data_IF_730982768738
#
_entry.id   IF_730982768738
#
_cell.length_a   1.000
_cell.length_b   1.000
_cell.length_c   1.000
_cell.angle_alpha   90.00
_cell.angle_beta   90.00
_cell.angle_gamma   90.00
#
_symmetry.space_group_name_H-M   'P 1'
#
loop_
_entity.id
_entity.type
_entity.pdbx_description
1 polymer ?
#
# COMPACT_ATOMS: atom_id res chain seq x y z
N UNK A 1 -16.19 -22.41 2.38
CA UNK A 1 -14.63 -21.86 2.50
C UNK A 1 -14.03 -21.43 0.51
N UNK A 2 -14.34 -19.95 0.13
CA UNK A 2 -13.68 -20.07 -1.24
C UNK A 2 -12.79 -20.94 -1.08
N UNK A 3 -12.06 -21.42 -2.19
CA UNK A 3 -10.80 -22.39 -2.41
C UNK A 3 -9.53 -21.47 -3.19
N UNK A 4 -8.54 -21.07 -2.34
CA UNK A 4 -7.90 -20.55 -3.09
C UNK A 4 -6.58 -20.54 -3.44
N UNK A 5 -6.77 -22.40 -3.72
CA UNK A 5 -5.67 -23.15 -3.86
C UNK A 5 -5.39 -22.71 -5.82
N UNK A 6 -4.44 -22.65 -5.96
CA UNK A 6 -4.01 -21.94 -7.46
C UNK A 6 -4.18 -20.65 -8.14
N UNK A 7 -4.82 -19.94 -7.02
CA UNK A 7 -5.01 -18.20 -7.59
C UNK A 7 -3.72 -18.27 -7.17
N UNK A 8 -3.49 -16.67 -8.29
CA UNK A 8 -2.17 -15.97 -8.19
C UNK A 8 -2.59 -14.53 -7.62
N UNK A 9 -1.63 -14.25 -6.56
CA UNK A 9 -1.90 -13.28 -5.98
C UNK A 9 -0.46 -12.34 -6.28
N UNK A 10 -0.69 -11.31 -6.97
CA UNK A 10 0.40 -10.09 -6.36
C UNK A 10 0.49 -9.37 -5.19
N UNK A 11 1.75 -8.90 -4.56
CA UNK A 11 2.15 -8.37 -3.54
C UNK A 11 3.21 -7.32 -3.94
N UNK A 12 2.35 -6.03 -4.02
CA UNK A 12 3.30 -4.61 -4.22
C UNK A 12 4.45 -4.88 -2.59
N UNK A 13 5.92 -4.73 -3.33
CA UNK A 13 6.56 -4.40 -2.33
C UNK A 13 7.04 -5.86 -1.84
N UNK A 14 8.45 -5.74 -1.82
CA UNK A 14 8.49 -7.63 -0.98
C UNK A 14 9.50 -7.40 0.23
N UNK A 15 9.51 -6.15 0.52
CA UNK A 15 10.20 -5.76 2.25
C UNK A 15 10.57 -6.88 2.78
N UNK A 16 11.58 -7.23 3.99
CA UNK A 16 10.95 -7.86 5.12
C UNK A 16 9.65 -8.21 5.54
N UNK A 17 8.10 -7.19 6.20
CA UNK A 17 7.17 -7.49 6.61
C UNK A 17 6.28 -8.75 5.59
N UNK A 18 6.76 -8.29 4.32
CA UNK A 18 6.15 -8.87 3.15
C UNK A 18 6.28 -10.78 3.19
N UNK A 19 7.55 -11.52 3.86
CA UNK A 19 8.37 -12.69 3.75
C UNK A 19 7.06 -13.07 5.00
N UNK A 20 6.71 -12.92 5.68
CA UNK A 20 5.47 -13.50 6.84
C UNK A 20 3.94 -13.69 5.97
N UNK A 21 3.56 -12.69 4.75
CA UNK A 21 2.66 -12.42 3.88
C UNK A 21 2.63 -14.01 2.66
N UNK A 22 3.75 -13.49 2.37
CA UNK A 22 4.17 -14.69 1.38
C UNK A 22 3.70 -15.75 2.00
N UNK A 23 4.63 -16.16 2.47
CA UNK A 23 4.45 -17.39 3.57
C UNK A 23 2.81 -17.91 3.74
N UNK A 24 2.40 -17.09 4.17
CA UNK A 24 1.05 -17.21 4.65
C UNK A 24 0.17 -17.64 3.48
N UNK A 25 0.26 -16.38 2.78
CA UNK A 25 -0.40 -17.37 1.09
C UNK A 25 0.02 -18.26 0.61
N UNK A 26 0.98 -18.80 0.55
CA UNK A 26 1.68 -20.42 0.28
C UNK A 26 0.84 -21.35 0.89
N UNK A 27 0.65 -21.08 2.13
CA UNK A 27 0.31 -22.44 3.18
C UNK A 27 -1.44 -22.17 2.98
N UNK A 28 -1.81 -21.61 2.60
CA UNK A 28 -3.04 -21.59 1.59
C UNK A 28 -3.51 -22.13 0.39
N UNK A 29 -2.00 -22.64 -0.41
CA UNK A 29 -1.92 -22.93 -1.94
C UNK A 29 -1.91 -22.02 -2.89
N UNK A 30 -1.92 -20.47 -2.64
CA UNK A 30 -1.61 -19.47 -3.61
C UNK A 30 -0.35 -19.40 -4.13
N UNK A 31 -0.58 -19.13 -5.21
CA UNK A 31 0.49 -18.85 -6.13
C UNK A 31 0.95 -17.41 -5.88
N UNK A 32 2.06 -17.26 -5.18
CA UNK A 32 2.33 -15.61 -4.91
C UNK A 32 3.22 -14.95 -5.81
N UNK A 33 3.24 -13.63 -6.18
CA UNK A 33 4.09 -13.00 -7.28
C UNK A 33 4.55 -11.78 -6.61
N UNK A 34 5.69 -11.27 -6.49
CA UNK A 34 6.09 -9.96 -5.46
C UNK A 34 6.53 -8.96 -6.60
N UNK A 35 6.66 -7.58 -6.27
CA UNK A 35 6.69 -6.75 -7.33
C UNK A 35 7.60 -5.80 -6.63
N UNK A 36 8.42 -5.24 -7.04
CA UNK A 36 9.41 -3.82 -6.83
C UNK A 36 10.47 -3.68 -7.68
N UNK A 37 10.83 -2.64 -7.61
CA UNK A 37 12.38 -1.89 -7.99
C UNK A 37 13.28 -2.92 -7.82
N UNK A 38 13.30 -3.34 -6.34
CA UNK A 38 14.69 -3.77 -5.69
C UNK A 38 15.15 -4.77 -6.33
N UNK A 39 17.21 -4.90 -6.30
CA UNK A 39 17.10 -6.76 -6.38
C UNK A 39 16.70 -7.38 -5.21
N UNK A 40 16.41 -8.66 -5.20
CA UNK A 40 15.97 -9.52 -4.80
C UNK A 40 17.09 -10.24 -3.41
N UNK A 41 18.39 -9.52 -3.31
CA UNK A 41 19.03 -9.35 -1.88
C UNK A 41 18.31 -8.39 -1.44
N UNK A 42 17.86 -6.95 -1.42
CA UNK A 42 17.08 -5.84 -0.85
C UNK A 42 15.69 -6.30 -0.66
N UNK A 43 15.39 -7.03 -1.29
CA UNK A 43 13.63 -7.43 -1.16
C UNK A 43 13.00 -8.80 -1.24
N UNK A 44 13.80 -9.35 0.47
CA UNK A 44 13.73 -10.44 0.25
C UNK A 44 12.73 -11.73 0.06
N UNK A 45 11.47 -10.38 0.09
CA UNK A 45 10.06 -11.89 -0.59
C UNK A 45 9.80 -11.96 -1.67
N UNK A 46 10.99 -11.70 -2.21
CA UNK A 46 11.28 -12.02 -3.70
C UNK A 46 12.34 -13.47 -3.94
N UNK A 47 12.84 -13.51 -3.15
CA UNK A 47 13.94 -15.17 -2.64
C UNK A 47 12.87 -16.05 -2.34
N UNK A 48 11.41 -16.30 -1.85
CA UNK A 48 10.56 -17.20 -1.13
C UNK A 48 9.05 -16.90 -2.37
N UNK A 49 8.99 -16.20 -2.75
CA UNK A 49 7.89 -16.29 -3.41
C UNK A 49 7.78 -17.27 -4.96
N UNK A 50 6.70 -17.55 -5.69
CA UNK A 50 6.77 -18.21 -6.91
C UNK A 50 7.49 -17.58 -7.89
N UNK A 51 7.15 -16.50 -8.10
CA UNK A 51 7.33 -14.96 -8.95
C UNK A 51 7.54 -14.09 -8.66
N UNK A 52 8.57 -13.58 -8.68
CA UNK A 52 8.99 -11.95 -8.88
C UNK A 52 9.04 -10.98 -10.07
N UNK A 53 8.77 -9.98 -10.03
CA UNK A 53 8.60 -8.90 -11.03
C UNK A 53 9.76 -7.67 -11.03
N UNK A 54 10.38 -7.59 -11.77
CA UNK A 54 11.19 -6.02 -11.17
C UNK A 54 10.68 -4.76 -12.29
N UNK A 55 9.28 -4.43 -11.70
CA UNK A 55 8.58 -3.05 -11.69
C UNK A 55 8.41 -2.53 -10.53
N UNK A 56 8.53 -1.47 -10.32
CA UNK A 56 8.16 -0.40 -9.71
C UNK A 56 6.95 -0.25 -9.11
N UNK A 57 6.42 -0.15 -8.09
CA UNK A 57 5.26 -0.39 -7.29
C UNK A 57 4.32 0.84 -7.76
N UNK A 58 4.86 2.12 -8.12
CA UNK A 58 4.21 3.12 -8.90
C UNK A 58 3.75 2.93 -10.57
N UNK A 59 4.13 2.47 -11.12
CA UNK A 59 4.22 1.54 -12.68
C UNK A 59 3.00 0.76 -12.74
N UNK A 60 1.50 1.68 -12.95
CA UNK A 60 0.71 0.97 -12.64
C UNK A 60 0.46 0.16 -14.11
N UNK A 61 0.65 1.31 -14.89
CA UNK A 61 0.20 0.74 -16.18
C UNK A 61 1.11 -0.43 -16.76
N UNK A 62 2.63 -0.66 -16.06
CA UNK A 62 3.21 -1.75 -16.94
C UNK A 62 2.87 -2.99 -16.10
N UNK A 63 1.93 -2.99 -14.41
CA UNK A 63 1.92 -3.80 -13.55
C UNK A 63 0.62 -4.41 -14.19
N UNK A 64 -0.85 -3.39 -14.48
CA UNK A 64 -1.78 -3.87 -15.00
C UNK A 64 -1.80 -4.82 -16.49
N UNK A 65 -0.84 -4.91 -17.58
CA UNK A 65 -0.58 -5.23 -18.63
C UNK A 65 -0.17 -6.69 -18.27
N UNK A 66 1.24 -6.60 -17.58
CA UNK A 66 1.26 -7.48 -16.91
C UNK A 66 0.42 -8.85 -15.81
N UNK A 67 -0.53 -8.31 -15.04
CA UNK A 67 -1.29 -8.77 -14.33
C UNK A 67 -2.29 -9.66 -15.60
N UNK A 68 -2.50 -8.84 -16.25
CA UNK A 68 -3.79 -9.35 -17.59
C UNK A 68 -2.83 -10.72 -18.08
N UNK A 69 -1.82 -10.70 -18.91
CA UNK A 69 -0.99 -11.72 -19.24
C UNK A 69 -0.61 -13.08 -18.51
N UNK A 70 -0.46 -12.44 -16.86
CA UNK A 70 -0.32 -13.61 -16.12
C UNK A 70 -1.55 -14.26 -15.38
N UNK A 71 -3.02 -13.25 -15.82
CA UNK A 71 -4.07 -13.81 -15.04
C UNK A 71 -4.37 -14.08 -13.87
N UNK A 72 -3.97 -12.84 -13.06
CA UNK A 72 -3.72 -12.82 -12.14
C UNK A 72 -5.10 -12.38 -11.39
N UNK A 73 -5.19 -13.34 -10.57
CA UNK A 73 -6.88 -13.11 -9.54
C UNK A 73 -6.83 -12.08 -8.41
N UNK A 74 -6.14 -11.67 -7.97
CA UNK A 74 -5.77 -10.59 -6.60
C UNK A 74 -4.36 -10.05 -6.33
N UNK A 75 -4.28 -8.54 -6.07
CA UNK A 75 -3.76 -7.48 -5.41
C UNK A 75 -3.73 -7.51 -4.38
N UNK A 76 -2.50 -7.18 -3.51
CA UNK A 76 -2.58 -7.16 -1.93
C UNK A 76 -0.99 -5.75 -1.85
N UNK A 77 -1.73 -5.13 -1.28
CA UNK A 77 -0.81 -3.89 -0.58
C UNK A 77 -0.54 -3.94 0.91
N UNK A 78 0.56 -4.19 1.53
CA UNK A 78 0.19 -4.43 2.95
C UNK A 78 1.98 -3.31 4.00
N UNK A 79 1.13 -2.29 5.05
CA UNK A 79 2.26 -1.85 5.58
C UNK A 79 3.22 -1.02 5.05
N UNK A 80 2.67 -0.61 3.53
CA UNK A 80 3.48 0.29 2.61
C UNK A 80 2.87 1.12 1.91
N UNK A 81 2.88 2.65 2.69
CA UNK A 81 1.74 3.62 2.60
C UNK A 81 2.10 4.20 1.16
N UNK A 82 3.52 4.01 0.25
CA UNK A 82 3.63 4.24 -1.02
C UNK A 82 2.26 3.26 -1.83
N UNK A 83 2.39 2.21 -1.54
CA UNK A 83 1.76 1.30 -2.30
C UNK A 83 0.33 1.49 -2.52
N UNK A 84 -0.46 2.19 -1.35
CA UNK A 84 -1.78 1.88 -1.60
C UNK A 84 -2.41 2.54 -2.53
N UNK A 85 -2.08 4.08 -2.95
CA UNK A 85 -3.02 4.66 -4.35
C UNK A 85 -2.67 3.63 -5.49
N UNK A 86 -1.67 3.20 -5.64
CA UNK A 86 -1.23 2.22 -7.21
C UNK A 86 -1.93 0.93 -6.55
N UNK A 87 -2.17 0.61 -5.27
CA UNK A 87 -2.70 -0.75 -5.30
C UNK A 87 -4.41 -1.07 -5.58
N UNK A 88 -4.88 0.74 -5.34
CA UNK A 88 -6.42 1.10 -5.63
C UNK A 88 -6.70 1.24 -7.23
N UNK A 89 -5.55 1.87 -7.53
CA UNK A 89 -5.14 1.78 -9.26
C UNK A 89 -5.62 0.37 -9.97
N UNK A 90 -4.93 -0.37 -9.63
CA UNK A 90 -4.51 -1.56 -10.32
C UNK A 90 -5.47 -2.00 -10.06
N UNK A 91 -6.23 -2.62 -9.01
CA UNK A 91 -7.61 -2.83 -8.21
C UNK A 91 -8.75 -2.88 -9.84
N UNK A 92 -8.76 -0.93 -9.24
CA UNK A 92 -9.98 -0.55 -10.35
C UNK A 92 -9.81 -1.13 -11.90
N UNK A 93 -8.47 -0.85 -12.61
CA UNK A 93 -7.98 -1.28 -13.81
C UNK A 93 -8.29 -2.63 -14.06
N UNK A 94 -8.24 -3.53 -13.59
CA UNK A 94 -8.51 -5.29 -13.38
C UNK A 94 -9.67 -5.59 -13.13
N UNK A 95 -10.67 -4.67 -12.92
CA UNK A 95 -12.18 -4.67 -11.75
C UNK A 95 -11.70 -6.21 -10.28
N UNK A 96 -10.41 -6.55 -9.99
CA UNK A 96 -10.55 -7.27 -8.51
C UNK A 96 -10.51 -6.22 -7.38
N UNK A 97 -11.10 -7.12 -6.49
CA UNK A 97 -11.26 -6.69 -5.38
C UNK A 97 -10.42 -5.81 -4.73
N UNK A 98 -11.17 -4.50 -3.96
CA UNK A 98 -9.96 -3.54 -3.46
C UNK A 98 -10.52 -3.37 -1.87
N UNK A 99 -10.15 -3.64 -0.97
CA UNK A 99 -10.23 -3.09 0.52
C UNK A 99 -10.41 -1.84 0.60
N UNK A 100 -10.78 -0.88 -0.21
CA UNK A 100 -10.88 0.58 -0.33
C UNK A 100 -11.48 0.97 -1.32
N UNK A 101 -11.94 2.64 -1.20
CA UNK A 101 -11.90 3.43 -2.49
C UNK A 101 -11.11 4.27 -2.46
N UNK A 102 -10.78 4.77 -3.99
CA UNK A 102 -10.00 5.87 -3.93
C UNK A 102 -10.03 7.33 -3.19
N UNK A 103 -11.46 7.32 -2.51
CA UNK A 103 -11.25 8.97 -1.70
C UNK A 103 -10.79 8.29 -0.27
N UNK A 104 -11.24 7.07 0.47
CA UNK A 104 -9.87 6.40 0.99
C UNK A 104 -8.93 6.12 1.55
N UNK A 105 -8.48 5.68 0.78
CA UNK A 105 -6.63 5.69 0.06
C UNK A 105 -6.40 7.36 -0.19
N UNK A 106 -6.97 7.84 -0.86
CA UNK A 106 -6.62 9.73 -0.34
C UNK A 106 -6.90 10.91 0.70
N UNK A 107 -7.74 10.35 1.52
CA UNK A 107 -7.75 10.63 2.85
C UNK A 107 -6.63 9.70 3.54
N UNK A 108 -6.69 8.51 3.89
CA UNK A 108 -5.61 8.25 4.83
C UNK A 108 -4.08 7.95 4.62
N UNK A 109 -3.74 8.78 3.01
CA UNK A 109 -2.58 8.87 2.86
C UNK A 109 -1.84 9.88 2.83
N UNK A 110 -3.20 11.33 2.72
CA UNK A 110 -2.91 12.67 2.59
C UNK A 110 -3.24 12.97 4.13
N UNK A 111 -1.81 13.45 5.16
CA UNK A 111 -2.43 13.73 6.89
C UNK A 111 -3.21 14.93 6.71
N UNK A 112 -3.01 15.74 5.79
CA UNK A 112 -4.24 17.12 5.83
C UNK A 112 -5.48 16.87 5.53
N UNK A 113 -5.70 15.60 4.85
CA UNK A 113 -7.36 15.46 4.62
C UNK A 113 -7.54 14.71 5.31
N UNK A 114 -6.11 14.06 5.59
CA UNK A 114 -6.94 12.83 7.26
C UNK A 114 -7.56 13.77 8.41
N UNK A 115 -6.92 14.60 8.55
CA UNK A 115 -7.18 15.42 9.90
C UNK A 115 -8.39 16.52 9.56
N UNK A 116 -8.26 16.99 8.64
CA UNK A 116 -9.67 17.62 8.24
C UNK A 116 -10.72 16.64 8.20
N UNK A 117 -10.63 15.25 8.15
CA UNK A 117 -11.44 14.02 8.08
C UNK A 117 -11.89 13.78 9.70
N UNK A 118 -11.03 13.67 10.37
CA UNK A 118 -11.26 13.59 12.13
C UNK A 118 -11.90 14.72 12.60
N UNK A 119 -11.54 16.14 12.03
CA UNK A 119 -12.20 17.06 12.41
C UNK A 119 -13.49 17.12 12.87
N UNK A 120 -14.17 16.87 11.05
CA UNK A 120 -15.41 16.79 10.55
C UNK A 120 -16.16 15.90 10.99
N UNK A 121 -15.51 14.62 11.57
CA UNK A 121 -16.32 13.98 12.51
C UNK A 121 -16.00 14.03 13.85
N UNK A 122 -15.81 14.97 14.57
CA UNK A 122 -15.02 15.09 16.12
C UNK A 122 -14.16 14.55 16.86
N UNK A 123 -13.63 14.09 15.83
CA UNK A 123 -12.05 13.47 16.62
C UNK A 123 -11.33 14.51 16.78
N UNK A 124 -10.44 14.16 17.83
CA UNK A 124 -9.46 15.40 18.01
C UNK A 124 -8.33 15.05 17.17
N UNK A 125 -7.61 16.18 17.22
CA UNK A 125 -6.06 16.61 16.10
C UNK A 125 -5.27 16.86 16.60
N UNK A 126 -3.89 16.60 16.75
CA UNK A 126 -2.87 17.55 17.46
C UNK A 126 -2.36 18.84 16.81
N UNK A 127 -2.87 19.80 17.51
CA UNK A 127 -2.91 21.42 16.62
C UNK A 127 -1.46 21.72 15.79
N UNK A 128 -1.62 22.53 14.47
CA UNK A 128 -0.51 22.32 13.97
C UNK A 128 -0.53 24.22 13.99
N UNK A 129 0.84 24.54 13.47
CA UNK A 129 1.23 25.91 14.09
C UNK A 129 1.77 26.18 13.25
N UNK A 130 1.88 27.49 12.48
CA UNK A 130 2.74 28.31 11.64
C UNK A 130 3.78 29.13 12.23
N UNK A 131 4.97 29.15 11.28
CA UNK A 131 5.99 30.49 11.59
C UNK A 131 4.88 31.56 12.21
N UNK A 132 4.19 32.15 11.90
CA UNK A 132 3.42 33.29 12.19
C UNK A 132 3.03 33.24 13.32
N UNK A 133 2.37 32.18 13.98
CA UNK A 133 2.03 31.59 15.24
C UNK A 133 2.96 31.47 15.89
N UNK A 134 4.00 31.09 15.51
CA UNK A 134 5.42 31.30 16.48
C UNK A 134 5.97 32.79 16.69
N UNK A 135 5.67 33.68 16.03
CA UNK A 135 6.38 34.75 15.91
C UNK A 135 5.51 35.19 16.89
N UNK A 136 4.25 35.50 16.59
CA UNK A 136 3.28 36.24 17.35
C UNK A 136 2.97 35.37 18.97
N UNK A 137 3.38 34.43 19.56
CA UNK A 137 3.33 33.90 20.97
C UNK A 137 2.14 33.30 20.85
N UNK A 138 1.25 32.95 19.70
CA UNK A 138 0.27 32.13 19.59
C UNK A 138 0.86 30.58 19.70
N UNK A 139 1.48 30.03 20.82
CA UNK A 139 1.94 28.51 20.50
C UNK A 139 1.47 28.01 21.44
N UNK A 140 1.02 26.79 21.81
CA UNK A 140 0.67 25.86 23.33
C UNK A 140 2.06 24.66 22.95
N UNK A 141 2.89 25.14 23.77
CA UNK A 141 4.27 24.01 24.20
C UNK A 141 3.76 22.99 24.90
N UNK A 142 4.33 22.01 24.94
CA UNK A 142 5.71 21.76 23.62
C UNK A 142 4.83 21.51 22.59
N UNK A 143 5.96 21.75 21.19
CA UNK A 143 5.74 21.39 19.96
C UNK A 143 7.08 20.85 19.48
N UNK A 144 6.58 19.62 18.09
CA UNK A 144 7.29 19.06 17.38
C UNK A 144 7.67 19.51 16.08
N UNK A 145 8.68 20.23 15.89
CA UNK A 145 9.02 20.51 14.57
C UNK A 145 9.49 19.66 13.58
N UNK A 146 8.39 19.65 12.06
CA UNK A 146 9.23 18.65 11.29
C UNK A 146 9.40 19.43 9.80
#
# INVERSE_FOLDING_TARGET
>A
MNDLKDKKLLILAGVDVHVKLVLAAKALGVYTIVTDYLEPKESPAKLIADEFWMLNITDVEAIVEKCREQHVDGVLAYCIDPAQIPYQQICEKLELPCYGTKQQFEIMTDKRLFKDFCLKNGVEVVPEYTLCDVQIGNVKYPVLVK
#
